data_IF_091593196439
#
_entry.id   IF_091593196439
#
_cell.length_a   1.000
_cell.length_b   1.000
_cell.length_c   1.000
_cell.angle_alpha   90.00
_cell.angle_beta   90.00
_cell.angle_gamma   90.00
#
_symmetry.space_group_name_H-M   'P 1'
#
loop_
_entity.id
_entity.type
_entity.pdbx_description
1 polymer ?
#
# COMPACT_ATOMS: atom_id res chain seq x y z
N UNK A 1 17.36 -25.20 13.40
CA UNK A 1 16.62 -24.13 14.69
C UNK A 1 15.17 -24.10 14.20
N UNK A 2 15.20 -24.40 15.56
CA UNK A 2 13.39 -24.64 15.75
C UNK A 2 13.01 -23.09 16.21
N UNK A 3 12.11 -22.76 14.94
CA UNK A 3 10.92 -21.63 15.22
C UNK A 3 9.98 -22.45 15.68
N UNK A 4 10.37 -22.14 17.65
CA UNK A 4 8.73 -22.30 18.18
C UNK A 4 8.43 -21.01 18.28
N UNK A 5 7.31 -21.05 17.55
CA UNK A 5 6.54 -19.62 17.54
C UNK A 5 6.58 -18.85 18.87
N UNK A 6 6.44 -17.95 18.76
CA UNK A 6 6.42 -17.12 20.27
C UNK A 6 4.76 -16.53 20.09
N UNK A 7 4.11 -17.35 19.83
CA UNK A 7 2.66 -16.84 20.48
C UNK A 7 2.26 -17.45 21.25
N UNK A 8 2.35 -16.16 21.86
CA UNK A 8 1.52 -16.19 23.71
C UNK A 8 0.83 -17.53 23.63
N UNK A 9 0.22 -18.19 24.19
CA UNK A 9 -1.09 -19.24 24.28
C UNK A 9 -2.03 -18.50 24.77
N UNK A 10 -1.96 -17.05 25.89
CA UNK A 10 -2.79 -17.00 26.94
C UNK A 10 -3.36 -15.89 26.40
N UNK A 11 -3.65 -15.01 25.24
CA UNK A 11 -4.39 -14.05 24.61
C UNK A 11 -5.70 -14.27 24.45
N UNK A 12 -6.09 -13.17 25.31
CA UNK A 12 -8.25 -13.46 25.56
C UNK A 12 -8.12 -12.13 23.91
N UNK A 13 -9.43 -12.33 23.59
CA UNK A 13 -9.83 -10.93 22.79
C UNK A 13 -9.57 -9.68 23.52
N UNK A 14 -8.80 -8.37 22.98
CA UNK A 14 -8.82 -7.36 22.94
C UNK A 14 -9.11 -6.27 22.27
N UNK A 15 -10.41 -5.48 22.75
CA UNK A 15 -11.05 -4.56 21.56
C UNK A 15 -9.99 -3.40 21.39
N UNK A 16 -9.75 -3.06 22.38
CA UNK A 16 -8.31 -2.11 22.91
C UNK A 16 -7.73 -1.99 21.74
N UNK A 17 -6.91 -2.80 21.68
CA UNK A 17 -5.76 -3.42 20.24
C UNK A 17 -6.57 -3.61 18.93
N UNK A 18 -7.78 -4.48 19.06
CA UNK A 18 -8.30 -4.06 17.60
C UNK A 18 -8.26 -3.06 17.19
N UNK A 19 -8.95 -2.13 18.38
CA UNK A 19 -9.37 -0.36 17.20
C UNK A 19 -8.35 0.00 17.17
N UNK A 20 -6.94 0.11 18.00
CA UNK A 20 -5.48 0.63 17.46
C UNK A 20 -5.20 0.11 16.09
N UNK A 21 -5.48 -1.42 15.76
CA UNK A 21 -5.30 -1.99 14.51
C UNK A 21 -6.28 -1.21 13.21
N UNK A 22 -7.57 -0.90 13.65
CA UNK A 22 -8.35 -0.11 12.70
C UNK A 22 -8.09 1.15 12.36
N UNK A 23 -7.76 2.52 13.17
CA UNK A 23 -6.73 3.49 13.50
C UNK A 23 -5.68 3.34 12.49
N UNK A 24 -4.42 2.29 12.51
CA UNK A 24 -3.60 2.04 11.44
C UNK A 24 -3.88 1.79 10.65
N UNK A 25 -4.87 0.96 10.00
CA UNK A 25 -5.09 0.25 8.71
C UNK A 25 -5.78 1.63 7.81
N UNK A 26 -6.53 2.10 8.41
CA UNK A 26 -7.24 3.48 7.85
C UNK A 26 -6.25 4.49 7.48
N UNK A 27 -5.31 4.90 8.54
CA UNK A 27 -4.08 5.49 8.37
C UNK A 27 -3.45 5.21 6.78
N UNK A 28 -3.35 3.61 6.69
CA UNK A 28 -2.43 3.64 5.87
C UNK A 28 -3.21 3.57 4.68
N UNK A 29 -4.64 2.97 4.47
CA UNK A 29 -5.81 2.99 3.14
C UNK A 29 -5.21 4.09 2.26
N UNK A 30 -5.04 5.79 3.05
CA UNK A 30 -4.99 7.07 2.52
C UNK A 30 -3.53 7.03 2.22
N UNK A 31 -2.13 6.38 2.91
CA UNK A 31 -0.71 5.94 2.15
C UNK A 31 -0.68 5.28 1.02
N UNK A 32 -1.45 4.05 0.86
CA UNK A 32 -1.26 3.16 -0.47
C UNK A 32 -2.40 3.55 -1.72
N UNK A 33 -3.47 4.47 -1.13
CA UNK A 33 -4.25 4.75 -2.31
C UNK A 33 -3.76 5.86 -2.63
N UNK A 34 -2.72 6.63 -2.55
CA UNK A 34 -1.54 7.64 -2.83
C UNK A 34 -0.70 7.27 -3.57
N UNK A 35 -0.01 6.10 -3.29
CA UNK A 35 0.98 4.83 -3.83
C UNK A 35 0.53 4.56 -5.43
N UNK A 36 -0.89 3.95 -4.92
CA UNK A 36 -1.32 3.37 -6.03
C UNK A 36 -1.71 4.40 -7.32
N UNK A 37 -2.39 5.34 -6.85
CA UNK A 37 -2.63 6.71 -7.97
C UNK A 37 -1.56 6.94 -8.39
N UNK A 38 -0.50 7.70 -7.73
CA UNK A 38 0.59 8.04 -8.31
C UNK A 38 1.11 7.02 -9.35
N UNK A 39 1.43 5.71 -9.73
CA UNK A 39 2.16 5.03 -10.18
C UNK A 39 0.89 4.72 -11.17
N UNK A 40 -0.09 5.07 -11.09
CA UNK A 40 -1.21 4.77 -12.41
C UNK A 40 -1.04 6.32 -13.01
N UNK A 41 -0.94 6.98 -12.70
CA UNK A 41 -0.98 8.40 -13.05
C UNK A 41 0.19 8.57 -14.04
N UNK A 42 1.84 8.10 -13.00
CA UNK A 42 2.72 8.23 -14.13
C UNK A 42 2.29 7.23 -14.82
N UNK A 43 2.05 6.26 -15.05
CA UNK A 43 1.73 5.14 -16.13
C UNK A 43 1.24 5.92 -17.44
N UNK A 44 0.19 6.50 -17.11
CA UNK A 44 -0.62 7.56 -17.70
C UNK A 44 0.39 8.58 -18.59
N UNK A 45 1.04 9.56 -17.41
CA UNK A 45 1.67 10.39 -18.25
C UNK A 45 3.50 9.89 -19.20
N UNK A 46 3.70 8.55 -18.68
CA UNK A 46 4.57 8.43 -19.62
C UNK A 46 4.59 7.67 -21.22
N UNK A 47 3.24 7.41 -20.89
CA UNK A 47 2.83 7.26 -22.12
C UNK A 47 2.19 8.43 -23.08
N UNK A 48 1.56 9.16 -22.73
CA UNK A 48 1.49 10.58 -23.47
C UNK A 48 3.21 10.98 -24.02
N UNK A 49 3.71 11.38 -23.09
CA UNK A 49 5.10 11.55 -23.14
C UNK A 49 5.74 10.93 -24.32
N UNK A 50 5.83 9.38 -24.25
CA UNK A 50 6.53 8.44 -25.44
C UNK A 50 5.78 8.71 -26.10
N UNK A 51 4.37 8.59 -26.49
CA UNK A 51 3.60 9.30 -27.81
C UNK A 51 3.47 10.32 -28.35
N UNK A 52 4.47 11.71 -27.91
CA UNK A 52 4.57 12.28 -28.40
C UNK A 52 5.92 12.79 -29.49
N UNK A 53 6.09 12.81 -30.48
CA UNK A 53 7.38 12.78 -31.05
C UNK A 53 7.95 14.03 -30.97
N UNK A 54 7.25 14.94 -30.26
CA UNK A 54 8.08 16.37 -30.28
C UNK A 54 8.97 16.21 -28.90
N UNK A 55 8.04 15.87 -28.13
CA UNK A 55 8.67 16.07 -26.86
C UNK A 55 9.93 15.06 -26.46
N UNK A 56 9.94 13.80 -27.26
CA UNK A 56 10.82 12.71 -27.64
C UNK A 56 11.97 13.45 -28.37
N UNK A 57 11.52 14.17 -29.62
CA UNK A 57 12.89 14.64 -30.55
C UNK A 57 13.25 16.38 -29.97
N UNK A 58 12.63 16.73 -28.75
CA UNK A 58 12.90 17.72 -27.86
C UNK A 58 14.01 17.40 -26.69
N UNK A 59 15.18 17.54 -27.09
CA UNK A 59 16.57 17.12 -26.60
C UNK A 59 16.16 17.60 -24.96
N UNK A 60 15.23 17.76 -24.30
CA UNK A 60 14.54 18.32 -22.75
C UNK A 60 14.89 17.19 -21.49
N UNK A 61 15.45 17.50 -20.83
CA UNK A 61 16.35 16.78 -19.66
C UNK A 61 14.56 16.84 -18.67
N UNK A 62 13.48 17.35 -18.87
CA UNK A 62 12.44 17.48 -17.70
C UNK A 62 11.60 15.83 -17.77
N UNK A 63 11.90 15.41 -19.09
CA UNK A 63 11.12 13.86 -18.44
C UNK A 63 12.13 13.11 -17.45
N UNK A 64 13.39 13.20 -17.95
CA UNK A 64 13.97 12.30 -16.77
C UNK A 64 14.12 12.51 -15.41
N UNK A 65 14.03 13.78 -15.42
CA UNK A 65 13.97 14.23 -13.76
C UNK A 65 12.67 14.40 -13.57
N UNK A 66 11.56 13.86 -14.07
CA UNK A 66 10.04 13.74 -14.08
C UNK A 66 10.27 12.35 -13.33
N UNK A 67 10.63 11.05 -13.86
CA UNK A 67 10.99 10.04 -14.13
C UNK A 67 11.25 9.55 -12.52
N UNK A 68 12.78 10.49 -12.51
CA UNK A 68 13.42 10.59 -11.19
C UNK A 68 12.84 10.55 -10.28
N UNK A 69 11.92 12.02 -10.13
CA UNK A 69 11.21 12.43 -8.79
C UNK A 69 9.90 11.48 -8.53
N UNK A 70 9.25 10.63 -9.49
CA UNK A 70 8.16 9.95 -9.21
C UNK A 70 9.38 8.92 -8.67
N UNK A 71 10.56 8.19 -9.27
CA UNK A 71 10.76 6.73 -8.37
C UNK A 71 10.94 7.10 -7.18
N UNK A 72 11.92 8.33 -6.65
CA UNK A 72 12.23 8.57 -5.29
C UNK A 72 11.12 8.47 -4.57
N UNK A 73 10.19 9.82 -5.00
CA UNK A 73 8.69 9.55 -4.09
C UNK A 73 8.47 7.66 -3.58
N UNK A 74 8.47 7.56 -4.73
CA UNK A 74 7.95 5.93 -4.74
C UNK A 74 8.29 5.35 -4.00
N UNK A 75 9.68 5.30 -4.19
CA UNK A 75 10.85 4.38 -2.98
C UNK A 75 10.64 4.26 -1.65
N UNK A 76 10.56 6.13 -1.07
CA UNK A 76 10.60 6.68 0.17
C UNK A 76 9.14 6.23 0.75
N UNK A 77 8.25 6.21 0.02
CA UNK A 77 6.72 5.74 0.54
C UNK A 77 6.82 4.23 0.80
N UNK A 78 6.81 3.45 -0.20
CA UNK A 78 7.02 2.36 0.16
C UNK A 78 7.91 1.92 1.30
N UNK A 79 9.22 2.70 1.71
CA UNK A 79 10.25 1.92 2.35
C UNK A 79 9.39 2.43 3.82
N UNK A 80 8.59 3.94 4.14
CA UNK A 80 7.51 4.38 4.81
C UNK A 80 6.44 3.54 5.30
N UNK A 81 5.75 2.57 4.20
CA UNK A 81 4.80 1.68 4.51
C UNK A 81 5.34 0.50 4.89
N UNK A 82 6.54 0.50 4.72
CA UNK A 82 7.05 -1.03 5.38
C UNK A 82 8.32 -0.98 6.25
N UNK A 83 8.18 -0.17 6.75
CA UNK A 83 9.07 0.66 8.20
C UNK A 83 9.05 -0.78 8.95
N UNK A 84 10.05 -1.15 9.56
CA UNK A 84 10.10 -2.35 10.58
C UNK A 84 9.95 -1.83 11.78
N UNK A 85 10.95 -2.40 12.49
CA UNK A 85 10.91 -2.26 14.06
C UNK A 85 12.34 -0.76 14.13
N UNK A 86 11.41 0.23 14.83
CA UNK A 86 12.08 1.36 15.11
C UNK A 86 11.80 1.45 16.57
N UNK A 87 12.97 2.65 17.13
CA UNK A 87 12.77 3.03 18.64
C UNK A 87 11.38 4.18 19.11
N UNK A 88 10.89 4.42 17.83
CA UNK A 88 9.37 5.04 18.23
C UNK A 88 8.22 4.57 17.91
N UNK A 89 7.53 4.86 19.01
CA UNK A 89 6.18 4.13 19.43
C UNK A 89 4.62 4.42 17.73
N UNK A 90 5.44 5.77 18.00
CA UNK A 90 4.39 6.74 16.85
C UNK A 90 4.35 5.82 15.44
N UNK A 91 4.99 5.27 15.21
CA UNK A 91 5.28 4.95 13.53
C UNK A 91 4.29 3.66 13.17
N UNK A 92 3.50 4.38 12.15
CA UNK A 92 2.51 3.38 11.81
C UNK A 92 3.35 2.62 10.36
N UNK A 93 3.04 1.68 10.28
CA UNK A 93 3.75 0.97 9.34
C UNK A 93 2.51 -0.53 8.96
N UNK A 94 2.49 -0.84 7.44
CA UNK A 94 1.62 -2.21 7.31
C UNK A 94 2.92 -3.32 7.92
N UNK A 95 3.99 -3.41 7.69
CA UNK A 95 5.08 -3.99 8.83
C UNK A 95 4.76 -4.38 10.08
N UNK A 96 4.83 -3.06 10.96
CA UNK A 96 4.62 -3.34 12.30
C UNK A 96 2.99 -3.81 12.69
N UNK A 97 2.29 -3.49 11.64
CA UNK A 97 0.88 -3.98 12.40
C UNK A 97 0.67 -5.26 11.75
N UNK A 98 1.23 -6.08 10.42
CA UNK A 98 1.09 -7.49 10.60
C UNK A 98 1.84 -7.85 11.63
N UNK A 99 3.17 -7.65 12.03
CA UNK A 99 3.49 -8.29 13.01
C UNK A 99 3.24 -8.55 14.19
N UNK A 100 2.61 -7.44 15.02
CA UNK A 100 1.68 -7.14 15.92
C UNK A 100 0.29 -8.34 16.06
N UNK A 101 -0.58 -8.26 14.61
CA UNK A 101 -1.66 -9.15 14.69
C UNK A 101 -1.11 -10.64 14.74
N UNK A 102 0.01 -10.40 14.01
CA UNK A 102 0.76 -11.90 14.19
C UNK A 102 1.23 -12.68 15.41
N UNK A 103 1.41 -11.50 16.40
CA UNK A 103 1.41 -11.77 18.00
C UNK A 103 0.79 -11.96 18.61
N UNK A 104 -0.25 -11.38 18.13
CA UNK A 104 -1.63 -11.24 19.27
C UNK A 104 -2.88 -11.63 18.44
N UNK A 105 -2.62 -12.85 17.88
CA UNK A 105 -3.45 -13.36 16.78
C UNK A 105 -5.15 -13.95 17.72
N UNK A 106 -4.89 -14.08 18.62
CA UNK A 106 -6.13 -14.55 19.53
C UNK A 106 -6.89 -13.03 20.21
N UNK A 107 -6.11 -11.93 19.57
CA UNK A 107 -6.59 -10.80 20.37
C UNK A 107 -8.04 -10.50 19.31
N UNK A 108 -8.12 -10.82 18.16
CA UNK A 108 -8.77 -11.01 17.00
C UNK A 108 -9.84 -12.26 16.70
N UNK A 109 -11.31 -11.79 17.02
CA UNK A 109 -11.72 -13.08 16.96
C UNK A 109 -12.88 -12.33 15.90
N UNK A 110 -14.10 -13.90 15.62
CA UNK A 110 -15.16 -14.03 14.55
C UNK A 110 -15.95 -13.00 15.71
N UNK A 111 -16.53 -12.90 16.38
CA UNK A 111 -17.26 -12.14 17.22
C UNK A 111 -16.98 -9.98 16.44
N UNK A 112 -15.11 -10.49 16.73
CA UNK A 112 -14.89 -8.50 16.23
C UNK A 112 -14.78 -8.53 15.16
N UNK A 113 -15.28 -9.05 13.78
CA UNK A 113 -15.87 -8.95 12.59
C UNK A 113 -17.35 -8.45 13.14
N UNK A 114 -18.10 -9.45 13.67
CA UNK A 114 -19.42 -9.32 14.38
C UNK A 114 -19.87 -7.93 14.72
N UNK A 115 -18.93 -7.61 15.35
CA UNK A 115 -18.69 -5.80 15.99
C UNK A 115 -18.89 -4.87 14.84
N UNK A 116 -18.57 -4.87 13.48
CA UNK A 116 -18.51 -3.78 12.37
C UNK A 116 -20.07 -3.86 12.06
N UNK A 117 -20.49 -4.68 11.95
CA UNK A 117 -22.08 -4.99 11.81
C UNK A 117 -22.99 -4.20 12.89
N UNK A 118 -22.75 -4.15 13.77
CA UNK A 118 -23.61 -3.88 15.07
C UNK A 118 -23.17 -2.24 15.53
N UNK A 119 -22.36 -1.96 14.79
CA UNK A 119 -21.58 -0.41 14.98
C UNK A 119 -22.96 0.83 14.28
N UNK A 120 -22.80 1.89 15.00
CA UNK A 120 -23.32 2.96 14.67
C UNK A 120 -23.13 3.46 12.98
N UNK A 121 -24.55 3.26 12.52
CA UNK A 121 -24.54 3.78 11.16
C UNK A 121 -23.72 2.25 9.91
N UNK A 122 -23.78 1.33 10.77
CA UNK A 122 -23.86 -0.06 9.77
C UNK A 122 -24.58 -0.25 9.37
N UNK A 123 -24.69 -0.40 7.37
CA UNK A 123 -25.94 -0.81 7.03
C UNK A 123 -26.99 -2.14 7.61
N UNK A 124 -28.04 -1.50 7.32
CA UNK A 124 -29.25 -2.75 7.76
C UNK A 124 -28.95 -4.22 7.02
N UNK A 125 -28.36 -4.74 6.95
CA UNK A 125 -28.06 -6.14 6.28
C UNK A 125 -29.30 -7.36 7.37
N UNK A 126 -30.10 -7.93 6.16
CA UNK A 126 -31.06 -9.54 7.38
C UNK A 126 -29.76 -9.97 7.96
N UNK A 127 -30.64 -11.12 8.57
CA UNK A 127 -29.52 -11.81 9.49
C UNK A 127 -28.85 -12.68 8.53
N UNK A 128 -29.73 -13.00 7.36
CA UNK A 128 -28.75 -14.07 6.67
C UNK A 128 -27.66 -13.55 5.75
N UNK A 129 -27.90 -12.39 5.33
CA UNK A 129 -26.65 -11.46 4.78
C UNK A 129 -25.55 -11.36 5.42
N UNK A 130 -26.07 -10.83 6.85
CA UNK A 130 -24.67 -10.93 7.52
C UNK A 130 -24.58 -11.79 8.54
N UNK A 131 -24.33 -13.14 8.03
CA UNK A 131 -23.66 -14.19 8.83
C UNK A 131 -22.89 -14.72 7.38
N UNK A 132 -23.73 -14.54 6.06
CA UNK A 132 -22.42 -14.84 4.97
C UNK A 132 -21.59 -13.87 4.53
N UNK A 133 -21.62 -12.39 5.01
CA UNK A 133 -20.35 -11.17 5.12
C UNK A 133 -19.58 -11.75 6.03
N UNK A 134 -20.41 -12.21 7.37
CA UNK A 134 -18.74 -12.56 8.80
C UNK A 134 -18.57 -13.39 8.22
N UNK A 135 -19.15 -14.56 7.89
CA UNK A 135 -18.65 -15.64 7.65
C UNK A 135 -17.31 -15.47 6.01
N UNK A 136 -17.82 -14.83 5.14
CA UNK A 136 -16.77 -14.70 3.80
C UNK A 136 -15.54 -14.21 4.62
N UNK A 137 -15.66 -12.80 5.51
CA UNK A 137 -14.63 -12.03 6.36
C UNK A 137 -13.99 -12.76 7.10
N UNK A 138 -14.20 -13.91 7.54
CA UNK A 138 -14.05 -14.58 8.27
C UNK A 138 -13.01 -15.47 7.58
N UNK A 139 -13.23 -15.88 6.91
CA UNK A 139 -12.39 -17.10 5.81
C UNK A 139 -11.62 -16.38 5.29
N UNK A 140 -11.90 -15.15 5.19
CA UNK A 140 -9.77 -14.47 4.77
C UNK A 140 -8.58 -14.21 5.72
N UNK A 141 -9.12 -14.03 7.00
CA UNK A 141 -8.09 -13.93 8.10
C UNK A 141 -8.18 -14.84 8.80
N UNK A 142 -9.12 -15.79 9.33
CA UNK A 142 -9.30 -17.04 10.83
C UNK A 142 -8.69 -18.25 10.08
N UNK A 143 -8.32 -18.20 11.36
CA UNK A 143 -7.75 -19.77 11.63
C UNK A 143 -8.58 -21.07 11.17
N UNK A 144 -9.61 -20.58 10.09
CA UNK A 144 -10.16 -22.09 9.47
C UNK A 144 -10.13 -23.77 9.61
N UNK A 145 -8.69 -23.54 9.31
CA UNK A 145 -7.59 -24.90 9.16
C UNK A 145 -7.93 -25.77 10.30
N UNK A 146 -7.79 -24.93 11.81
CA UNK A 146 -7.93 -25.00 12.97
C UNK A 146 -9.26 -25.46 13.65
N UNK A 147 -9.96 -24.38 12.68
CA UNK A 147 -11.56 -23.97 13.52
C UNK A 147 -11.22 -23.23 14.78
N UNK A 148 -10.14 -21.99 14.83
CA UNK A 148 -9.82 -21.64 15.72
C UNK A 148 -10.59 -20.51 15.52
N UNK A 149 -10.56 -19.84 16.85
CA UNK A 149 -11.27 -18.58 17.06
C UNK A 149 -10.54 -17.40 17.13
N UNK A 150 -9.54 -17.41 15.90
CA UNK A 150 -8.14 -16.69 15.96
C UNK A 150 -7.96 -16.48 14.52
N UNK A 151 -6.82 -15.22 14.12
CA UNK A 151 -6.26 -14.64 13.31
C UNK A 151 -5.28 -16.23 12.69
N UNK A 152 -5.84 -16.09 11.30
CA UNK A 152 -4.49 -17.12 11.02
C UNK A 152 -2.98 -16.74 10.76
N UNK A 153 -1.85 -17.20 11.85
CA UNK A 153 -0.36 -16.50 11.69
C UNK A 153 0.21 -17.20 10.64
N UNK A 154 -0.06 -17.72 10.54
CA UNK A 154 0.71 -18.64 9.43
C UNK A 154 0.79 -17.78 7.88
N UNK A 155 -0.74 -17.01 7.74
CA UNK A 155 -0.73 -16.50 6.55
C UNK A 155 -0.56 -14.90 6.69
N UNK A 156 -0.08 -14.42 7.75
CA UNK A 156 0.49 -13.26 8.10
C UNK A 156 1.70 -13.47 8.02
N UNK A 157 2.36 -14.44 8.32
CA UNK A 157 3.93 -14.83 8.11
C UNK A 157 3.87 -14.73 6.56
N UNK A 158 3.32 -15.73 5.86
CA UNK A 158 3.81 -15.43 4.77
C UNK A 158 3.28 -14.37 3.73
N UNK A 159 2.04 -13.51 4.15
CA UNK A 159 2.54 -11.83 4.19
C UNK A 159 3.62 -11.18 3.85
N UNK A 160 4.00 -11.17 5.22
CA UNK A 160 5.37 -10.72 5.77
C UNK A 160 6.51 -11.05 4.63
N UNK A 161 6.59 -11.74 4.58
CA UNK A 161 7.12 -13.06 3.72
C UNK A 161 7.61 -12.07 2.44
N UNK A 162 6.49 -12.21 2.21
CA UNK A 162 5.72 -11.41 0.53
C UNK A 162 5.97 -9.93 0.49
N UNK A 163 5.63 -9.23 1.51
CA UNK A 163 6.22 -7.33 1.49
C UNK A 163 7.70 -7.62 1.60
N UNK A 164 8.76 -8.23 1.86
CA UNK A 164 9.89 -8.67 2.07
C UNK A 164 10.62 -8.96 0.82
N UNK A 165 10.37 -10.12 0.10
CA UNK A 165 10.75 -10.04 -0.93
C UNK A 165 10.78 -9.02 -2.33
N UNK A 166 9.35 -8.91 -2.14
CA UNK A 166 8.62 -7.96 -2.95
C UNK A 166 10.12 -6.11 -3.14
N UNK A 167 9.89 -6.34 -1.70
CA UNK A 167 10.11 -4.74 -1.15
C UNK A 167 11.96 -4.59 -1.43
N UNK A 168 12.84 -5.62 -0.76
CA UNK A 168 13.82 -5.55 -0.40
C UNK A 168 15.39 -5.03 -0.96
N UNK A 169 15.18 -4.86 -2.44
CA UNK A 169 15.51 -4.55 -3.23
C UNK A 169 15.50 -2.36 -2.92
N UNK A 170 14.10 -2.30 -3.17
CA UNK A 170 13.38 -0.85 -2.89
C UNK A 170 14.24 -0.29 -1.87
N UNK A 171 13.64 -1.09 -0.82
CA UNK A 171 14.19 -0.66 0.96
C UNK A 171 15.62 -0.22 0.84
N UNK A 172 16.39 -1.83 0.69
CA UNK A 172 18.00 -1.49 0.21
C UNK A 172 18.17 0.01 -0.62
N UNK A 173 18.00 0.03 -1.71
CA UNK A 173 17.98 1.02 -2.57
C UNK A 173 17.90 2.52 -1.59
N UNK A 174 16.44 2.46 -1.29
CA UNK A 174 16.13 4.09 -0.42
C UNK A 174 17.45 4.00 0.98
N UNK A 175 17.28 3.25 1.80
CA UNK A 175 18.59 3.24 2.94
C UNK A 175 19.83 3.64 2.49
N UNK A 176 20.61 3.13 1.79
CA UNK A 176 21.90 3.18 1.09
C UNK A 176 22.04 4.77 0.23
N UNK A 177 21.39 5.08 -0.85
CA UNK A 177 21.26 6.46 -1.56
C UNK A 177 20.61 7.25 -1.39
N UNK A 178 18.72 7.47 -0.63
CA UNK A 178 17.88 7.89 -0.60
C UNK A 178 17.77 8.91 0.44
N UNK A 179 17.77 8.17 1.62
CA UNK A 179 18.23 8.59 3.07
C UNK A 179 19.61 8.66 3.66
N UNK A 180 20.90 8.26 2.94
CA UNK A 180 22.09 8.53 3.46
C UNK A 180 22.82 8.67 2.62
N UNK A 181 23.26 10.25 1.69
CA UNK A 181 24.68 10.24 0.93
C UNK A 181 25.73 9.22 1.44
N UNK A 182 26.02 7.87 1.07
CA UNK A 182 26.83 7.25 1.57
C UNK A 182 27.59 7.68 0.14
N UNK A 183 29.31 7.95 0.19
CA UNK A 183 30.39 8.35 -0.38
C UNK A 183 30.48 7.39 -1.66
N UNK A 184 30.10 6.21 -1.29
CA UNK A 184 30.06 5.27 -2.11
C UNK A 184 28.64 4.60 -3.15
N UNK A 185 28.62 6.10 -3.64
CA UNK A 185 27.19 6.23 -4.40
C UNK A 185 27.40 4.79 -4.94
N UNK A 186 25.44 3.98 -4.38
CA UNK A 186 25.43 2.88 -5.10
C UNK A 186 25.24 3.42 -6.90
N UNK A 187 26.13 2.16 -7.67
CA UNK A 187 26.24 2.33 -8.85
C UNK A 187 25.24 2.20 -9.40
N UNK A 188 24.40 2.97 -10.47
CA UNK A 188 23.08 3.13 -11.02
C UNK A 188 22.24 1.48 -11.45
N UNK A 189 23.49 0.89 -11.60
CA UNK A 189 23.38 -0.99 -11.78
C UNK A 189 22.22 -1.19 -10.55
N UNK A 190 22.30 -0.61 -9.35
CA UNK A 190 21.39 -1.29 -8.19
C UNK A 190 19.94 -0.64 -8.04
N UNK A 191 19.45 0.71 -9.06
CA UNK A 191 18.58 1.32 -8.93
C UNK A 191 17.45 0.24 -9.33
N UNK A 192 16.45 0.79 -8.39
CA UNK A 192 15.13 -0.35 -8.86
C UNK A 192 14.44 0.33 -10.34
N UNK A 193 13.90 -1.10 -11.15
CA UNK A 193 13.05 -0.95 -12.44
C UNK A 193 12.05 -0.11 -12.07
N UNK A 194 11.50 0.43 -12.85
CA UNK A 194 9.82 1.09 -12.61
C UNK A 194 8.96 -0.33 -12.10
N UNK A 195 9.31 -1.38 -13.06
CA UNK A 195 8.30 -2.78 -12.75
C UNK A 195 8.55 -3.43 -11.70
N UNK A 196 9.67 -3.29 -11.01
CA UNK A 196 9.80 -3.80 -9.41
C UNK A 196 9.31 -3.02 -8.80
N UNK A 197 9.19 -2.03 -8.82
CA UNK A 197 8.55 -0.56 -8.23
C UNK A 197 7.06 -1.26 -8.16
N UNK A 198 6.16 -1.09 -9.25
CA UNK A 198 4.94 -1.23 -9.50
C UNK A 198 4.60 -2.44 -9.17
N UNK A 199 5.44 -3.55 -9.00
CA UNK A 199 5.16 -4.83 -8.59
C UNK A 199 5.23 -4.98 -6.97
N UNK A 200 6.00 -4.25 -6.72
CA UNK A 200 5.94 -3.87 -5.31
C UNK A 200 4.48 -3.44 -4.41
N UNK A 201 4.13 -2.20 -5.31
CA UNK A 201 2.89 -1.73 -5.14
C UNK A 201 1.95 -2.58 -4.91
N UNK A 202 2.13 -3.55 -6.46
CA UNK A 202 0.63 -4.49 -6.30
C UNK A 202 0.54 -5.29 -5.05
N UNK A 203 1.73 -5.44 -4.33
CA UNK A 203 1.52 -6.80 -3.77
C UNK A 203 1.21 -6.24 -2.25
N UNK A 204 1.98 -4.80 -1.97
CA UNK A 204 0.95 -3.63 -0.93
C UNK A 204 -0.38 -3.91 -0.38
N UNK A 205 -0.98 -3.39 -2.08
CA UNK A 205 -2.09 -3.25 -2.81
C UNK A 205 -3.03 -4.12 -2.22
N UNK A 206 -2.44 -5.61 -2.36
CA UNK A 206 -3.47 -7.08 -2.04
C UNK A 206 -3.14 -7.23 -1.29
N UNK A 207 -1.97 -7.11 -0.16
CA UNK A 207 -1.83 -7.33 1.31
C UNK A 207 -3.40 -6.52 2.15
N UNK A 208 -2.82 -5.39 1.62
CA UNK A 208 -3.16 -4.25 2.87
C UNK A 208 -4.84 -4.40 2.68
N UNK A 209 -5.48 -4.09 1.28
CA UNK A 209 -7.09 -4.76 0.74
C UNK A 209 -7.26 -5.56 1.38
N UNK A 210 -6.92 -6.57 1.88
CA UNK A 210 -7.15 -8.06 2.72
C UNK A 210 -7.59 -7.53 4.00
N UNK A 211 -6.35 -6.33 4.58
CA UNK A 211 -6.62 -6.42 6.37
C UNK A 211 -7.57 -5.14 6.36
N UNK A 212 -7.47 -4.36 5.29
CA UNK A 212 -8.87 -3.12 5.72
C UNK A 212 -10.05 -3.63 5.40
N UNK A 213 -10.31 -5.17 4.32
CA UNK A 213 -11.52 -5.83 4.58
C UNK A 213 -12.08 -6.02 6.07
N UNK A 214 -10.73 -7.19 6.66
CA UNK A 214 -11.17 -7.47 8.01
C UNK A 214 -11.61 -6.29 8.97
N UNK A 215 -10.69 -5.73 9.02
CA UNK A 215 -10.40 -4.39 10.14
C UNK A 215 -11.72 -3.39 10.06
N UNK A 216 -12.65 -3.13 8.65
CA UNK A 216 -13.13 -1.95 8.89
C UNK A 216 -14.75 -2.36 7.95
N UNK A 217 -14.09 -3.88 7.37
CA UNK A 217 -15.64 -4.31 6.55
C UNK A 217 -16.13 -3.93 5.06
N UNK A 218 -14.73 -2.67 5.04
CA UNK A 218 -14.83 -1.92 3.65
C UNK A 218 -14.20 -2.91 2.34
N UNK A 219 -14.87 -3.63 1.58
CA UNK A 219 -14.09 -4.30 0.26
C UNK A 219 -13.66 -3.29 -0.56
N UNK A 220 -12.33 -3.64 -1.30
CA UNK A 220 -11.73 -2.97 -2.62
C UNK A 220 -11.23 -3.75 -3.87
N UNK A 221 -12.28 -3.62 -4.96
CA UNK A 221 -11.59 -3.89 -5.92
C UNK A 221 -10.12 -3.31 -6.44
N UNK A 222 -9.95 -2.14 -6.08
CA UNK A 222 -8.90 -1.50 -6.23
C UNK A 222 -8.69 0.11 -5.17
N UNK A 223 -7.48 -0.28 -4.54
CA UNK A 223 -7.23 1.35 -3.88
C UNK A 223 -6.89 2.66 -4.79
N UNK A 224 -6.87 2.14 -5.94
CA UNK A 224 -6.90 3.24 -7.02
C UNK A 224 -8.14 4.14 -7.25
N UNK A 225 -7.86 5.89 -6.67
CA UNK A 225 -9.63 6.20 -6.93
C UNK A 225 -10.47 6.36 -8.41
N UNK A 226 -11.37 5.95 -8.12
CA UNK A 226 -12.35 6.40 -9.50
C UNK A 226 -11.89 7.25 -9.79
N UNK A 227 -11.42 8.24 -11.16
CA UNK A 227 -11.20 9.03 -11.00
C UNK A 227 -12.60 9.86 -12.27
N UNK A 228 -13.20 10.84 -11.75
CA UNK A 228 -14.82 11.33 -11.78
C UNK A 228 -14.49 11.99 -13.42
N UNK A 229 -13.10 12.62 -13.59
CA UNK A 229 -12.58 13.84 -14.78
C UNK A 229 -11.06 12.99 -15.46
N UNK A 230 -11.10 13.09 -16.61
CA UNK A 230 -9.87 12.98 -17.19
C UNK A 230 -8.43 14.08 -16.96
N UNK A 231 -8.14 13.81 -15.44
CA UNK A 231 -7.18 14.75 -14.64
C UNK A 231 -6.02 14.80 -16.14
N UNK A 232 -5.33 13.93 -17.09
CA UNK A 232 -4.99 13.92 -17.89
C UNK A 232 -5.21 14.90 -19.34
N UNK A 233 -6.06 15.22 -19.57
CA UNK A 233 -7.29 15.95 -20.36
C UNK A 233 -6.54 17.31 -20.65
N UNK A 234 -6.32 18.14 -19.86
CA UNK A 234 -5.06 19.53 -19.27
C UNK A 234 -3.72 19.16 -20.67
N UNK A 235 -3.46 17.73 -20.78
CA UNK A 235 -1.88 17.83 -21.83
C UNK A 235 -2.61 17.62 -23.56
N UNK A 236 -3.58 17.69 -23.55
CA UNK A 236 -4.69 17.84 -25.33
C UNK A 236 -4.58 18.98 -25.24
N UNK A 237 -4.35 20.33 -24.62
CA UNK A 237 -3.94 21.74 -25.20
C UNK A 237 -2.57 21.90 -24.99
N UNK A 238 -2.28 22.76 -25.91
CA UNK A 238 -0.95 23.34 -25.98
C UNK A 238 -0.72 24.23 -24.94
N UNK A 239 0.27 23.93 -24.25
CA UNK A 239 0.77 24.65 -23.61
C UNK A 239 2.17 26.13 -23.36
N UNK A 240 2.48 25.60 -24.45
CA UNK A 240 3.45 26.97 -25.33
C UNK A 240 2.90 27.33 -26.90
N UNK A 241 2.87 28.49 -27.07
CA UNK A 241 2.67 28.93 -28.39
C UNK A 241 3.19 27.74 -29.37
N UNK A 242 2.41 27.77 -30.29
CA UNK A 242 2.52 27.55 -31.60
C UNK A 242 3.58 27.94 -32.10
N UNK A 243 4.42 27.53 -33.54
CA UNK A 243 5.37 28.69 -33.97
C UNK A 243 5.00 29.24 -34.96
N UNK A 244 3.05 29.95 -34.54
CA UNK A 244 2.54 31.16 -35.37
C UNK A 244 2.09 31.99 -34.19
N UNK A 245 1.94 31.61 -32.86
CA UNK A 245 1.32 32.46 -32.43
C UNK A 245 2.64 33.89 -31.96
N UNK A 246 2.34 34.61 -32.82
CA UNK A 246 3.43 35.95 -31.95
C UNK A 246 2.55 36.26 -30.86
N UNK A 247 2.89 36.04 -29.34
CA UNK A 247 2.46 36.73 -28.71
C UNK A 247 3.45 37.80 -28.24
N UNK A 248 2.65 38.66 -28.87
CA UNK A 248 3.12 40.00 -28.53
C UNK A 248 3.09 40.57 -26.59
N UNK A 249 4.68 40.66 -26.26
CA UNK A 249 4.78 40.41 -24.96
C UNK A 249 4.47 42.30 -24.96
N UNK A 250 3.46 42.32 -24.27
CA UNK A 250 2.86 43.53 -23.54
C UNK A 250 3.45 44.26 -22.75
#
# INVERSE_FOLDING_TARGET
MSDADDVHPNLRPDPARVQRWRDVVEHLRGEITTLVMFRDDFAKFEKIVCGNARVMQAASPFPARVKQWYTDSQIMRIRRILEGKTERNDVRSLRLLLEDMRRACAAFTRDSIEELFEAEGAPDYDGEMRDFLVSSMWSNVGDVVKNEDRLYAKQIKGHLAALEEASRRIVNYADKTIAHDTVAGVADAHRPKFTEIASCIDVIEEIAKHYIAALTGAGYSSLSPIAQYDEFDVFRFAWLPGDGDDYGVA
#
